data_IF_146550529498
#
_entry.id   IF_146550529498
#
_cell.length_a   1.000
_cell.length_b   1.000
_cell.length_c   1.000
_cell.angle_alpha   90.00
_cell.angle_beta   90.00
_cell.angle_gamma   90.00
#
_symmetry.space_group_name_H-M   'P 1'
#
loop_
_entity.id
_entity.type
_entity.pdbx_description
1 polymer ?
#
# COMPACT_ATOMS: atom_id res chain seq x y z
N UNK A 1 -7.66 -16.50 -5.91
CA UNK A 1 -7.19 -17.08 -4.75
C UNK A 1 -8.79 -18.07 -4.50
N UNK A 2 -8.74 -18.72 -3.68
CA UNK A 2 -9.35 -19.52 -2.66
C UNK A 2 -9.59 -19.04 -1.56
N UNK A 3 -10.60 -17.74 -1.11
CA UNK A 3 -10.50 -16.72 0.00
C UNK A 3 -9.38 -17.32 0.83
N UNK A 4 -8.44 -16.10 0.66
CA UNK A 4 -7.16 -16.82 2.20
C UNK A 4 -8.11 -16.62 3.44
N UNK A 5 -7.58 -17.39 4.28
CA UNK A 5 -7.84 -17.13 5.82
C UNK A 5 -7.79 -15.44 6.31
N UNK A 6 -8.60 -15.17 6.37
CA UNK A 6 -9.02 -14.22 7.16
C UNK A 6 -9.34 -14.00 8.92
N UNK A 7 -8.50 -13.33 9.21
CA UNK A 7 -8.38 -12.91 10.77
C UNK A 7 -8.71 -12.18 11.03
N UNK A 8 -9.87 -11.52 11.74
CA UNK A 8 -10.26 -9.71 12.19
C UNK A 8 -10.29 -9.72 13.94
N UNK A 9 -9.33 -8.92 14.28
CA UNK A 9 -9.19 -8.26 15.57
C UNK A 9 -9.42 -7.07 15.94
N UNK A 10 -10.43 -7.14 17.31
CA UNK A 10 -10.94 -5.64 17.46
C UNK A 10 -9.84 -4.93 17.90
N UNK A 11 -8.87 -4.91 18.60
CA UNK A 11 -7.23 -4.49 18.40
C UNK A 11 -5.97 -5.56 18.53
N UNK A 12 -5.08 -4.56 17.79
CA UNK A 12 -3.69 -5.11 17.84
C UNK A 12 -2.49 -3.95 18.00
N UNK A 13 -1.54 -4.46 18.35
CA UNK A 13 -0.44 -2.97 18.26
C UNK A 13 -0.29 -2.21 16.72
N UNK A 14 -0.14 -3.66 15.54
CA UNK A 14 0.25 -3.63 14.03
C UNK A 14 -0.17 -4.63 13.82
N UNK A 15 -0.74 -4.82 12.50
CA UNK A 15 -1.50 -5.85 12.13
C UNK A 15 -0.04 -6.25 11.04
N UNK A 16 0.73 -5.78 10.74
CA UNK A 16 1.62 -5.41 9.59
C UNK A 16 2.97 -6.61 11.09
N UNK A 17 3.27 -5.94 12.13
CA UNK A 17 4.25 -6.79 12.90
C UNK A 17 3.81 -8.25 13.43
N UNK A 18 2.26 -8.13 13.34
CA UNK A 18 1.39 -9.37 14.56
C UNK A 18 2.07 -10.30 13.22
N UNK A 19 1.75 -9.71 11.87
CA UNK A 19 1.87 -11.00 10.54
C UNK A 19 2.99 -11.24 10.31
N UNK A 20 4.25 -10.67 10.18
CA UNK A 20 5.50 -10.87 10.44
C UNK A 20 6.21 -11.61 11.45
N UNK A 21 5.43 -11.68 12.37
CA UNK A 21 5.88 -12.35 13.57
C UNK A 21 5.74 -14.06 13.50
N UNK A 22 4.53 -14.11 13.08
CA UNK A 22 3.81 -15.42 12.82
C UNK A 22 4.00 -16.31 11.84
N UNK A 23 4.76 -15.26 10.80
CA UNK A 23 5.48 -15.88 9.43
C UNK A 23 6.57 -16.47 10.24
N UNK A 24 7.07 -15.62 10.92
CA UNK A 24 8.84 -15.34 11.25
C UNK A 24 8.69 -16.96 12.28
N UNK A 25 7.51 -17.34 12.81
CA UNK A 25 7.27 -18.44 14.15
C UNK A 25 6.73 -19.77 13.61
N UNK A 26 6.75 -19.67 12.31
CA UNK A 26 6.12 -20.80 11.06
C UNK A 26 4.65 -20.84 11.68
N UNK A 27 3.73 -19.93 12.31
CA UNK A 27 2.32 -20.14 12.80
C UNK A 27 1.47 -19.93 11.20
N UNK A 28 1.80 -19.09 10.91
CA UNK A 28 1.12 -18.91 9.52
C UNK A 28 2.16 -18.55 8.75
N UNK A 29 1.06 -19.25 7.39
CA UNK A 29 1.46 -19.49 6.06
C UNK A 29 0.96 -18.64 5.15
N UNK A 30 1.44 -17.68 4.18
CA UNK A 30 0.73 -17.21 3.34
C UNK A 30 -0.21 -18.11 2.07
N UNK A 31 -1.24 -18.10 1.49
CA UNK A 31 -1.84 -16.50 1.59
C UNK A 31 -2.96 -16.59 3.07
N UNK A 32 -2.64 -14.91 3.45
CA UNK A 32 -3.71 -14.98 5.33
C UNK A 32 -3.67 -13.25 5.21
N UNK A 33 -4.69 -13.08 5.70
CA UNK A 33 -5.02 -11.43 5.96
C UNK A 33 -5.36 -11.63 7.17
N UNK A 34 -4.62 -10.24 8.06
CA UNK A 34 -4.93 -9.88 8.98
C UNK A 34 -5.39 -8.45 9.25
N UNK A 35 -6.47 -8.28 9.91
CA UNK A 35 -7.18 -6.88 9.56
C UNK A 35 -7.36 -6.70 11.59
N UNK A 36 -7.22 -5.26 11.93
CA UNK A 36 -7.83 -4.86 12.88
C UNK A 36 -8.38 -4.01 12.73
N UNK A 37 -9.23 -3.78 13.56
CA UNK A 37 -10.27 -2.51 13.74
C UNK A 37 -9.76 -1.74 14.12
N UNK A 38 -9.00 -1.30 15.12
CA UNK A 38 -8.31 -0.24 15.82
C UNK A 38 -6.81 -0.67 16.01
N UNK A 39 -5.71 0.00 15.45
CA UNK A 39 -4.09 -0.22 15.95
C UNK A 39 -3.63 0.69 16.58
N UNK A 40 -3.14 0.17 17.79
CA UNK A 40 -2.75 1.47 18.96
C UNK A 40 -1.08 1.58 18.66
N UNK A 41 -0.33 0.95 17.75
CA UNK A 41 1.37 1.88 17.21
C UNK A 41 1.20 1.52 15.71
N UNK A 42 0.76 2.12 15.00
CA UNK A 42 0.82 1.54 13.63
C UNK A 42 1.95 1.68 12.80
N UNK A 43 2.62 1.45 12.04
CA UNK A 43 3.37 1.33 11.44
C UNK A 43 3.54 1.76 9.45
N UNK A 44 4.10 3.07 10.05
CA UNK A 44 4.61 3.72 8.32
C UNK A 44 5.69 3.67 8.21
N UNK A 45 6.21 3.84 6.72
CA UNK A 45 7.55 3.71 5.66
C UNK A 45 8.42 4.13 6.98
N UNK A 46 9.31 3.74 7.02
CA UNK A 46 11.19 3.99 7.95
C UNK A 46 10.87 4.08 9.54
N UNK A 47 9.55 3.54 9.72
CA UNK A 47 9.45 3.78 11.20
C UNK A 47 8.54 4.56 11.69
N UNK A 48 8.05 5.18 10.72
CA UNK A 48 7.11 6.41 11.48
C UNK A 48 6.11 5.69 11.85
N UNK A 49 4.97 6.72 13.21
CA UNK A 49 4.04 5.97 13.44
C UNK A 49 2.73 6.49 12.60
N UNK A 50 1.86 5.41 12.24
CA UNK A 50 1.12 5.19 11.43
C UNK A 50 -0.68 5.61 12.81
N UNK A 51 -0.80 6.77 12.84
CA UNK A 51 -1.61 7.36 13.69
C UNK A 51 -2.95 6.19 13.38
N UNK A 52 -4.12 5.85 14.25
CA UNK A 52 -5.29 5.28 14.33
C UNK A 52 -5.97 6.37 13.95
N UNK A 53 -6.62 6.64 13.27
CA UNK A 53 -8.39 7.56 12.89
C UNK A 53 -9.22 6.98 13.93
N UNK A 54 -10.06 7.59 14.33
CA UNK A 54 -11.20 6.94 14.73
C UNK A 54 -11.88 5.59 14.41
N UNK A 55 -12.18 5.88 13.05
CA UNK A 55 -11.91 4.66 11.91
C UNK A 55 -10.99 4.41 11.09
N UNK A 56 -10.23 3.64 11.35
CA UNK A 56 -9.61 3.30 9.77
C UNK A 56 -9.52 2.04 9.42
N UNK A 57 -9.47 1.78 8.13
CA UNK A 57 -9.41 0.22 7.27
C UNK A 57 -7.80 0.25 7.45
N UNK A 58 -7.41 -0.90 8.33
CA UNK A 58 -6.42 -1.51 8.95
C UNK A 58 -6.06 -2.69 8.06
N UNK A 59 -5.07 -3.24 7.48
CA UNK A 59 -4.95 -4.56 7.39
C UNK A 59 -3.80 -4.86 6.89
N UNK A 60 -3.19 -6.10 6.89
CA UNK A 60 -2.01 -6.97 6.56
C UNK A 60 -2.29 -8.11 5.72
N UNK A 61 -1.70 -8.34 4.18
CA UNK A 61 -2.04 -9.74 3.78
C UNK A 61 -0.02 -9.99 3.12
N UNK A 62 -0.35 -11.42 3.60
CA UNK A 62 0.92 -12.22 3.04
C UNK A 62 0.70 -12.65 1.76
N UNK A 63 1.46 -12.82 1.30
CA UNK A 63 1.27 -13.40 -0.19
C UNK A 63 2.60 -13.97 -0.60
N UNK A 64 2.11 -15.19 -1.14
CA UNK A 64 3.61 -15.87 -1.93
C UNK A 64 3.90 -15.44 -3.53
N UNK A 65 5.56 -15.49 -3.86
CA UNK A 65 5.92 -14.79 -4.90
C UNK A 65 5.56 -15.44 -6.11
N UNK A 66 4.65 -16.67 -5.79
CA UNK A 66 3.97 -17.36 -6.64
C UNK A 66 1.97 -16.35 -6.81
N UNK A 67 2.34 -15.77 -6.20
CA UNK A 67 0.45 -14.78 -5.98
C UNK A 67 0.92 -13.39 -6.63
N UNK A 68 2.30 -12.80 -7.19
CA UNK A 68 2.56 -11.65 -7.73
C UNK A 68 2.90 -12.22 -9.15
N UNK A 69 2.85 -11.01 -9.92
CA UNK A 69 2.62 -11.36 -11.35
C UNK A 69 5.01 -11.53 -11.23
N UNK A 70 5.70 -12.65 -12.51
CA UNK A 70 6.66 -12.82 -12.43
C UNK A 70 7.62 -11.40 -12.68
N UNK A 71 7.09 -11.22 -13.17
CA UNK A 71 7.80 -9.57 -14.15
C UNK A 71 7.66 -8.19 -13.21
N UNK A 72 7.09 -8.75 -11.95
CA UNK A 72 7.48 -7.39 -10.83
C UNK A 72 8.78 -7.49 -10.26
N UNK A 73 9.02 -6.12 -10.10
CA UNK A 73 10.45 -5.86 -9.74
C UNK A 73 10.10 -5.53 -7.98
N UNK A 74 11.28 -6.37 -7.04
CA UNK A 74 11.15 -5.89 -5.77
C UNK A 74 10.59 -4.83 -5.26
N UNK A 75 11.18 -3.70 -5.83
CA UNK A 75 11.29 -2.41 -5.69
C UNK A 75 9.92 -1.75 -5.90
N UNK A 76 9.36 -2.34 -7.14
CA UNK A 76 8.10 -1.88 -7.47
C UNK A 76 7.10 -2.58 -6.48
N UNK A 77 6.76 -2.95 -5.44
CA UNK A 77 5.77 -3.85 -4.85
C UNK A 77 4.99 -3.24 -4.32
N UNK A 78 5.26 -1.96 -3.42
CA UNK A 78 4.42 -0.95 -2.69
C UNK A 78 3.59 -0.17 -3.81
N UNK A 79 4.01 0.21 -4.92
CA UNK A 79 3.56 0.54 -6.06
C UNK A 79 2.66 -0.26 -7.25
N UNK A 80 2.94 -1.56 -7.32
CA UNK A 80 1.80 -2.39 -7.81
C UNK A 80 0.84 -2.11 -7.24
N UNK A 81 0.77 -3.06 -5.70
CA UNK A 81 -0.53 -3.04 -4.65
C UNK A 81 -1.46 -1.93 -4.23
N UNK A 82 -0.68 -0.57 -4.54
CA UNK A 82 -1.18 0.87 -4.22
C UNK A 82 -1.92 1.06 -5.49
N UNK A 83 -1.61 0.58 -6.37
CA UNK A 83 -1.99 0.96 -7.55
C UNK A 83 -3.50 -0.03 -8.00
N UNK A 84 -3.23 -1.44 -7.27
CA UNK A 84 -4.34 -2.07 -7.47
C UNK A 84 -5.62 -1.55 -6.59
N UNK A 85 -4.97 -1.83 -5.20
CA UNK A 85 -5.71 -0.99 -4.75
C UNK A 85 -6.19 0.60 -4.66
N UNK A 86 -5.47 1.04 -5.12
CA UNK A 86 -6.46 2.43 -5.76
C UNK A 86 -7.52 2.39 -7.22
N UNK A 87 -6.97 1.24 -7.63
CA UNK A 87 -7.99 1.17 -8.82
C UNK A 87 -9.42 0.76 -8.01
N UNK A 88 -9.24 -0.06 -6.99
CA UNK A 88 -10.26 -0.84 -6.20
C UNK A 88 -11.11 0.26 -5.96
N UNK A 89 -10.37 1.10 -5.06
CA UNK A 89 -11.56 2.33 -4.78
C UNK A 89 -11.71 3.31 -5.51
N UNK A 90 -11.14 3.31 -6.90
CA UNK A 90 -11.54 3.86 -8.26
C UNK A 90 -12.96 3.12 -8.68
N UNK A 91 -13.12 2.08 -8.91
CA UNK A 91 -14.24 0.81 -9.11
C UNK A 91 -15.16 0.85 -8.26
N UNK A 92 -15.35 1.53 -6.59
CA UNK A 92 -16.16 2.31 -5.81
C UNK A 92 -16.39 3.25 -5.76
N UNK A 93 -16.07 4.36 -6.60
CA UNK A 93 -16.46 5.82 -6.82
C UNK A 93 -15.36 6.74 -6.45
N UNK A 94 -14.35 5.99 -5.76
CA UNK A 94 -13.56 7.07 -4.83
C UNK A 94 -12.54 7.72 -6.04
N UNK A 95 -12.43 9.54 -5.58
CA UNK A 95 -11.15 10.33 -6.33
C UNK A 95 -9.64 9.77 -6.43
N UNK A 96 -9.74 8.80 -5.17
CA UNK A 96 -8.13 8.63 -4.27
C UNK A 96 -7.55 8.49 -5.71
N UNK A 97 -5.81 8.67 -5.20
CA UNK A 97 -4.81 8.59 -6.60
C UNK A 97 -3.54 8.10 -5.62
N UNK A 98 -2.83 7.64 -6.33
CA UNK A 98 -1.51 7.00 -6.02
C UNK A 98 -0.38 7.85 -5.93
N UNK A 99 -0.07 8.77 -4.88
CA UNK A 99 1.42 9.42 -4.72
C UNK A 99 2.38 9.01 -4.53
N UNK A 100 3.65 9.08 -5.41
CA UNK A 100 4.68 8.13 -5.17
C UNK A 100 5.78 8.55 -3.89
N UNK A 101 5.75 7.27 -3.21
CA UNK A 101 6.08 5.98 -3.56
C UNK A 101 4.85 5.23 -3.55
N UNK A 102 4.19 5.50 -2.87
CA UNK A 102 3.30 4.36 -1.96
C UNK A 102 2.06 5.24 -1.39
N UNK A 103 2.15 6.34 -1.22
CA UNK A 103 1.00 6.92 -0.57
C UNK A 103 -0.65 7.43 -1.26
N UNK A 104 -1.36 6.92 -0.36
CA UNK A 104 -2.69 6.98 -1.00
C UNK A 104 -3.25 8.56 -0.53
N UNK A 105 -3.59 9.33 -1.50
CA UNK A 105 -4.11 10.82 -1.67
C UNK A 105 -5.46 10.93 -2.18
N UNK A 106 -6.39 11.94 -1.59
CA UNK A 106 -7.32 12.35 -1.78
C UNK A 106 -7.69 14.15 -1.82
N UNK A 107 -7.34 14.53 -3.58
CA UNK A 107 -6.87 16.05 -3.67
C UNK A 107 -5.84 15.92 -3.34
N UNK A 108 -5.29 17.39 -2.40
CA UNK A 108 -4.19 17.46 -1.92
C UNK A 108 -3.21 16.72 -0.57
N UNK A 109 -4.22 16.04 -0.02
CA UNK A 109 -3.99 15.43 1.74
C UNK A 109 -3.79 13.81 0.88
N UNK A 110 -3.22 13.67 1.94
CA UNK A 110 -2.93 12.22 2.36
C UNK A 110 -3.86 11.17 3.01
N UNK A 111 -4.58 10.72 2.93
CA UNK A 111 -5.60 9.62 3.38
C UNK A 111 -5.31 8.15 3.53
N UNK A 112 -4.23 7.74 3.21
CA UNK A 112 -3.61 6.04 3.86
C UNK A 112 -2.13 6.36 2.98
N UNK A 113 -1.75 4.79 3.03
CA UNK A 113 -0.96 4.60 2.56
C UNK A 113 -0.11 2.99 2.73
N UNK A 114 0.71 2.68 1.83
CA UNK A 114 1.13 1.20 1.37
C UNK A 114 2.59 0.88 2.18
N UNK A 115 2.10 -0.67 2.71
CA UNK A 115 3.87 -0.31 3.13
C UNK A 115 3.74 -1.91 2.71
N UNK A 116 5.20 -2.55 1.89
CA UNK A 116 5.44 -4.30 1.81
C UNK A 116 6.77 -4.28 2.50
N UNK A 117 6.67 -5.34 3.62
CA UNK A 117 7.72 -6.09 3.88
C UNK A 117 8.37 -6.97 3.18
N UNK A 118 9.33 -7.47 2.63
CA UNK A 118 9.75 -8.82 2.07
C UNK A 118 10.34 -9.59 3.88
N UNK A 119 9.81 -10.90 3.99
CA UNK A 119 10.36 -12.25 4.06
C UNK A 119 10.25 -13.61 3.62
N UNK A 120 11.85 -13.63 3.31
CA UNK A 120 12.07 -14.87 2.40
C UNK A 120 11.41 -14.73 1.27
N UNK A 121 11.20 -15.29 0.64
CA UNK A 121 10.03 -15.35 -0.43
C UNK A 121 8.55 -14.44 -0.58
N UNK A 122 8.23 -14.27 0.47
CA UNK A 122 6.49 -13.70 1.27
C UNK A 122 7.11 -12.26 0.80
N UNK A 123 5.48 -11.65 0.40
CA UNK A 123 5.46 -10.17 0.47
C UNK A 123 4.32 -9.95 1.57
N UNK A 124 4.59 -9.26 2.75
CA UNK A 124 3.68 -8.85 3.68
C UNK A 124 3.36 -7.22 3.42
N UNK A 125 1.91 -7.05 2.55
CA UNK A 125 1.64 -6.09 2.36
C UNK A 125 0.65 -5.29 3.61
N UNK A 126 0.91 -4.53 4.15
CA UNK A 126 -0.17 -3.57 4.48
C UNK A 126 -0.46 -2.34 4.12
N UNK A 127 -1.93 -2.49 4.67
CA UNK A 127 -2.26 -0.98 4.30
C UNK A 127 -3.46 -0.30 5.16
N UNK A 128 -3.55 0.81 5.28
CA UNK A 128 -3.89 1.37 5.90
C UNK A 128 -5.14 2.68 5.63
N UNK A 129 -5.78 3.11 5.83
CA UNK A 129 -7.31 4.18 5.32
C UNK A 129 -7.81 4.86 6.31
N UNK A 130 -7.86 5.98 6.13
CA UNK A 130 -8.88 6.74 7.12
C UNK A 130 -10.16 6.72 6.63
N UNK A 131 -11.03 6.49 7.56
CA UNK A 131 -12.50 6.03 7.51
C UNK A 131 -13.50 7.55 7.92
N UNK A 132 -12.71 7.67 9.29
CA UNK A 132 -13.29 8.81 10.36
C UNK A 132 -12.27 9.31 11.20
N UNK A 133 -11.91 10.74 11.09
CA UNK A 133 -10.98 11.50 11.43
C UNK A 133 -11.19 12.81 11.73
N UNK A 134 -11.27 13.38 12.46
CA UNK A 134 -11.18 15.08 12.78
C UNK A 134 -9.74 15.73 12.56
N UNK A 135 -8.85 15.00 12.51
CA UNK A 135 -7.15 15.51 12.23
C UNK A 135 -6.78 15.18 10.88
N UNK A 136 -6.79 13.95 10.39
CA UNK A 136 -6.42 13.59 9.09
C UNK A 136 -7.91 13.83 7.85
N UNK A 137 -7.66 13.57 6.61
CA UNK A 137 -8.89 13.47 5.60
C UNK A 137 -8.95 11.89 5.74
N UNK A 138 -10.06 11.80 4.78
CA UNK A 138 -10.58 10.00 5.47
C UNK A 138 -11.02 10.14 3.61
N UNK A 139 -10.92 8.77 3.46
CA UNK A 139 -11.45 8.28 2.55
C UNK A 139 -12.90 8.59 2.20
N UNK A 140 -13.39 9.33 0.77
CA UNK A 140 -14.37 10.09 0.02
C UNK A 140 -15.63 8.95 -0.30
N UNK A 141 -15.50 7.56 0.28
CA UNK A 141 -16.51 6.75 -0.17
C UNK A 141 -17.47 6.33 1.11
N UNK A 142 -18.42 5.46 0.91
CA UNK A 142 -19.23 4.99 2.10
C UNK A 142 -18.97 3.11 2.14
N UNK A 143 -18.12 2.89 0.98
CA UNK A 143 -18.05 0.84 0.92
C UNK A 143 -17.40 0.43 2.41
N UNK A 144 -18.39 -0.69 2.35
CA UNK A 144 -17.69 -1.44 3.30
C UNK A 144 -16.52 -1.83 3.17
N UNK A 145 -15.68 -1.96 4.59
CA UNK A 145 -13.63 -2.33 4.58
C UNK A 145 -14.00 -3.57 3.73
N UNK A 146 -14.98 -4.55 4.26
CA UNK A 146 -14.79 -5.75 3.24
C UNK A 146 -14.75 -6.29 1.92
N UNK A 147 -16.31 -5.04 1.90
CA UNK A 147 -15.38 -4.85 -0.25
C UNK A 147 -14.60 -4.18 -0.54
N UNK A 148 -13.85 -3.63 -0.11
CA UNK A 148 -12.72 -2.90 -0.43
C UNK A 148 -11.62 -4.33 -0.30
N UNK A 149 -11.69 -4.68 0.55
CA UNK A 149 -10.79 -5.59 0.95
C UNK A 149 -10.79 -7.26 -0.19
N UNK A 150 -12.28 -7.23 -0.52
CA UNK A 150 -12.87 -8.66 -1.34
C UNK A 150 -11.97 -7.85 -2.76
N UNK A 151 -12.90 -6.58 -3.18
CA UNK A 151 -12.35 -6.11 -4.35
C UNK A 151 -11.04 -6.08 -4.87
N UNK A 152 -10.17 -5.75 -3.72
CA UNK A 152 -8.59 -5.82 -3.38
C UNK A 152 -7.87 -7.52 -4.16
N UNK A 153 -8.73 -8.45 -3.10
CA UNK A 153 -8.54 -9.87 -3.46
C UNK A 153 -8.54 -10.03 -4.71
N UNK A 154 -9.35 -9.90 -5.41
CA UNK A 154 -10.05 -9.98 -7.10
C UNK A 154 -9.01 -9.36 -7.96
N UNK A 155 -8.79 -7.76 -7.32
CA UNK A 155 -7.82 -7.48 -8.80
C UNK A 155 -6.30 -8.10 -8.31
N UNK A 156 -5.79 -8.53 -6.87
CA UNK A 156 -4.71 -9.51 -7.43
C UNK A 156 -4.94 -10.48 -8.31
N UNK A 157 -5.62 -11.46 -8.00
CA UNK A 157 -6.09 -12.83 -8.74
C UNK A 157 -6.13 -12.36 -10.22
N UNK A 158 -6.64 -10.92 -10.57
CA UNK A 158 -6.66 -11.10 -12.65
C UNK A 158 -4.90 -10.91 -12.75
N UNK A 159 -3.65 -10.73 -11.94
CA UNK A 159 -2.62 -10.86 -11.85
C UNK A 159 -2.15 -10.48 -13.20
N UNK A 160 -2.36 -9.16 -13.33
CA UNK A 160 -1.93 -8.04 -14.37
C UNK A 160 -0.63 -8.18 -13.99
N UNK A 161 -0.03 -8.05 -15.14
CA UNK A 161 1.66 -8.06 -15.30
C UNK A 161 2.38 -6.67 -15.09
N UNK A 162 3.12 -6.72 -14.22
CA UNK A 162 3.80 -5.38 -13.74
C UNK A 162 4.08 -4.57 -14.82
N UNK A 163 3.90 -4.53 -16.47
CA UNK A 163 4.33 -3.95 -17.23
C UNK A 163 3.28 -3.28 -17.32
N UNK A 164 1.94 -3.63 -17.49
CA UNK A 164 1.02 -3.33 -17.72
C UNK A 164 -0.20 -2.18 -16.92
N UNK A 165 0.62 -2.77 -15.03
CA UNK A 165 -0.18 -1.50 -14.35
C UNK A 165 1.14 -0.41 -14.15
N UNK A 166 2.00 -0.57 -14.73
CA UNK A 166 3.16 0.99 -14.72
C UNK A 166 2.65 1.74 -15.93
N UNK A 167 2.33 0.98 -17.16
CA UNK A 167 1.65 1.65 -18.23
C UNK A 167 0.34 2.61 -17.71
N UNK A 168 0.09 2.14 -16.98
CA UNK A 168 -1.52 3.03 -16.14
C UNK A 168 -0.97 3.71 -15.36
N UNK A 169 -0.27 3.44 -14.59
CA UNK A 169 0.53 4.61 -13.61
C UNK A 169 1.34 5.39 -13.88
N UNK A 170 1.83 5.43 -14.72
CA UNK A 170 3.03 6.73 -16.07
C UNK A 170 2.24 7.57 -16.27
N UNK A 171 0.54 7.27 -16.94
CA UNK A 171 -0.28 8.58 -17.15
C UNK A 171 -0.66 8.94 -16.11
N UNK A 172 -0.29 8.59 -14.80
CA UNK A 172 -0.99 9.60 -13.67
C UNK A 172 0.33 10.18 -12.88
N UNK A 173 1.72 9.53 -12.83
CA UNK A 173 2.74 9.95 -12.52
C UNK A 173 3.14 11.76 -12.00
N UNK A 174 2.77 12.05 -13.08
CA UNK A 174 3.00 13.71 -13.18
C UNK A 174 1.91 14.22 -12.16
N UNK A 175 1.01 13.63 -11.70
CA UNK A 175 0.43 13.93 -10.14
C UNK A 175 0.96 14.05 -9.36
N UNK A 176 2.05 13.79 -9.51
CA UNK A 176 3.03 13.77 -8.04
C UNK A 176 4.06 14.66 -7.66
N UNK A 177 4.72 15.27 -9.27
CA UNK A 177 4.99 16.80 -9.32
C UNK A 177 5.04 17.53 -8.50
N UNK A 178 3.68 17.65 -8.21
CA UNK A 178 3.39 18.98 -7.31
C UNK A 178 4.07 18.50 -5.71
N UNK A 179 4.19 17.68 -5.14
CA UNK A 179 4.90 16.78 -3.88
C UNK A 179 6.29 16.48 -3.95
N UNK A 180 6.58 16.71 -2.95
CA UNK A 180 7.76 15.68 -2.42
C UNK A 180 7.03 14.54 -1.78
N UNK A 181 8.97 13.81 -1.52
CA UNK A 181 8.83 12.58 -0.58
C UNK A 181 9.79 12.85 0.07
N UNK A 182 10.36 12.11 1.59
CA UNK A 182 11.65 12.13 2.43
C UNK A 182 12.23 10.82 1.80
N UNK A 183 13.46 11.66 1.55
CA UNK A 183 14.47 10.22 1.12
C UNK A 183 14.74 9.20 2.55
N UNK A 184 15.78 8.16 2.28
CA UNK A 184 15.99 7.44 3.29
C UNK A 184 16.87 7.97 4.70
N UNK A 185 17.20 8.97 4.22
CA UNK A 185 17.48 10.17 5.66
C UNK A 185 16.57 10.96 6.31
N UNK A 186 15.48 10.98 5.92
CA UNK A 186 14.49 11.27 6.09
C UNK A 186 14.16 12.87 5.33
N UNK A 187 15.15 13.16 4.53
CA UNK A 187 14.71 14.39 3.79
C UNK A 187 13.79 14.79 2.96
N UNK A 188 13.24 16.26 2.97
CA UNK A 188 12.64 16.34 1.98
C UNK A 188 12.89 16.66 0.31
N UNK A 189 12.49 15.51 -0.52
CA UNK A 189 12.74 15.60 -1.91
C UNK A 189 12.10 16.00 -3.10
N UNK A 190 11.97 16.86 -3.63
CA UNK A 190 10.80 17.45 -4.36
C UNK A 190 10.70 16.78 -5.50
N UNK A 191 9.55 16.04 -6.39
CA UNK A 191 9.13 15.21 -7.14
C UNK A 191 9.08 16.36 -8.93
N UNK A 192 9.27 17.62 -8.71
CA UNK A 192 8.87 18.30 -9.68
C UNK A 192 9.77 17.80 -10.95
N UNK A 193 10.93 17.78 -10.95
CA UNK A 193 11.66 17.02 -12.06
C UNK A 193 11.71 15.43 -11.89
N UNK A 194 10.95 14.71 -11.18
CA UNK A 194 11.04 13.48 -11.47
C UNK A 194 10.85 12.74 -12.61
N UNK A 195 11.65 12.00 -12.73
CA UNK A 195 11.01 10.77 -13.83
C UNK A 195 10.54 9.01 -13.87
N UNK A 196 9.46 8.58 -13.57
CA UNK A 196 9.51 7.39 -13.55
C UNK A 196 10.31 6.44 -14.26
N UNK A 197 10.75 5.66 -13.41
CA UNK A 197 11.78 4.24 -14.34
C UNK A 197 11.04 2.97 -14.10
N UNK A 198 11.27 2.49 -14.91
CA UNK A 198 10.42 0.73 -15.55
C UNK A 198 10.69 -0.09 -14.54
N UNK A 199 11.07 0.04 -13.29
CA UNK A 199 11.19 -0.56 -11.79
C UNK A 199 10.70 0.20 -11.09
N UNK A 200 9.90 1.14 -11.26
CA UNK A 200 9.06 1.95 -10.30
C UNK A 200 9.51 3.11 -9.44
N UNK A 201 11.10 3.16 -9.62
CA UNK A 201 11.90 3.90 -8.66
C UNK A 201 12.12 5.64 -9.47
N UNK A 202 12.46 6.53 -9.12
CA UNK A 202 12.34 7.72 -9.77
C UNK A 202 13.81 8.40 -10.33
N UNK A 203 14.06 8.64 -10.90
CA UNK A 203 15.23 9.66 -11.29
C UNK A 203 15.23 11.24 -11.42
N UNK A 204 15.87 11.93 -10.60
CA UNK A 204 15.52 13.43 -10.33
C UNK A 204 16.94 13.85 -10.86
N UNK A 205 17.10 14.15 -11.81
CA UNK A 205 18.38 15.39 -11.98
C UNK A 205 19.64 14.38 -12.33
N UNK A 206 19.52 13.04 -12.79
CA UNK A 206 20.61 12.12 -12.72
C UNK A 206 20.66 11.02 -11.51
N UNK A 207 19.98 11.84 -10.40
CA UNK A 207 19.97 11.09 -9.19
C UNK A 207 19.36 9.77 -9.22
N UNK A 208 19.29 8.53 -9.24
CA UNK A 208 17.83 7.54 -8.70
C UNK A 208 17.36 7.60 -7.36
N UNK A 209 16.45 7.37 -6.98
CA UNK A 209 15.69 7.09 -5.91
C UNK A 209 14.93 5.65 -5.63
N UNK A 210 15.02 4.95 -4.65
CA UNK A 210 13.98 3.73 -4.20
C UNK A 210 13.60 4.17 -3.25
N UNK A 211 12.23 3.09 -3.19
CA UNK A 211 11.56 3.33 -1.37
C UNK A 211 10.88 2.28 -1.33
N UNK A 212 11.88 1.49 -1.12
CA UNK A 212 11.05 -0.29 -0.39
C UNK A 212 10.46 0.11 1.10
#
# INVERSE_FOLDING_TARGET
MRQCEKRVFESLPSTQTYLLEKLKSNELKAPVLIVAKNQSTGIGSRGNIWEGAKSALTFSLALNASDLPNDLPMQANALYLGFLFKEVLKELGSQTWLKWPNDLYLGGQKIGGVLVNVYKDMRVCGIGVNRVSKKWACLDIGASDDLIIEGFLKKIEENLFWGEVLSKYALEFHRSNFFSFHNDWGEAVSLKDAELLEDGRVCIKGKIYDRM
#
